data_IF_797345670751
#
_entry.id   IF_797345670751
#
_cell.length_a   1.000
_cell.length_b   1.000
_cell.length_c   1.000
_cell.angle_alpha   90.00
_cell.angle_beta   90.00
_cell.angle_gamma   90.00
#
_symmetry.space_group_name_H-M   'P 1'
#
loop_
_entity.id
_entity.type
_entity.pdbx_description
1 polymer ?
#
# COMPACT_ATOMS: atom_id res chain seq x y z
N UNK A 1 -15.87 -5.02 -5.45
CA UNK A 1 -14.75 -4.77 -5.41
C UNK A 1 -14.16 -3.97 -4.69
N UNK A 2 -13.56 -4.21 -3.48
CA UNK A 2 -12.84 -3.23 -2.57
C UNK A 2 -11.68 -1.97 -2.78
N UNK A 3 -12.10 -0.63 -2.78
CA UNK A 3 -11.04 -0.26 -3.21
C UNK A 3 -9.39 -0.14 -2.81
N UNK A 4 -9.31 -1.08 -1.87
CA UNK A 4 -8.00 -1.86 -1.91
C UNK A 4 -7.47 -2.66 -3.09
N UNK A 5 -8.47 -3.58 -3.17
CA UNK A 5 -7.79 -4.51 -3.96
C UNK A 5 -7.67 -4.34 -5.63
N UNK A 6 -8.83 -2.81 -6.23
CA UNK A 6 -8.49 -2.09 -7.30
C UNK A 6 -6.94 -1.52 -6.94
N UNK A 7 -6.74 -1.05 -6.25
CA UNK A 7 -5.33 -0.13 -6.12
C UNK A 7 -4.18 -1.02 -5.96
N UNK A 8 -4.01 -2.97 -5.29
CA UNK A 8 -3.42 -3.67 -5.24
C UNK A 8 -3.08 -4.36 -6.69
N UNK A 9 -3.96 -4.40 -7.77
CA UNK A 9 -3.96 -5.37 -8.74
C UNK A 9 -3.57 -3.67 -9.71
N UNK A 10 -3.41 -2.66 -9.45
CA UNK A 10 -3.13 -1.86 -10.21
C UNK A 10 -1.54 -1.44 -10.43
N UNK A 11 -1.36 -1.44 -8.63
CA UNK A 11 0.33 -1.09 -8.60
C UNK A 11 1.32 -2.70 -9.40
N UNK A 12 0.29 -4.00 -8.77
CA UNK A 12 1.11 -5.17 -9.90
C UNK A 12 1.04 -5.17 -11.07
N UNK A 13 0.19 -4.73 -11.73
CA UNK A 13 0.59 -4.50 -13.02
C UNK A 13 1.45 -2.98 -13.87
N UNK A 14 1.26 -1.90 -12.87
CA UNK A 14 2.49 -0.77 -13.05
C UNK A 14 3.96 -1.77 -13.09
N UNK A 15 4.19 -1.99 -11.77
CA UNK A 15 5.55 -2.78 -11.50
C UNK A 15 5.70 -4.11 -12.44
N UNK A 16 4.98 -4.64 -12.77
CA UNK A 16 5.60 -5.25 -14.09
C UNK A 16 5.83 -4.94 -15.35
N UNK A 17 5.45 -3.52 -15.65
CA UNK A 17 5.74 -2.48 -16.87
C UNK A 17 7.19 -1.74 -16.09
N UNK A 18 7.14 -1.52 -14.86
CA UNK A 18 8.01 -0.54 -14.29
C UNK A 18 8.76 -0.94 -12.47
N UNK A 19 9.45 -1.87 -12.74
CA UNK A 19 10.10 -3.00 -12.05
C UNK A 19 10.63 -2.71 -10.61
N UNK A 20 11.69 -1.43 -11.27
CA UNK A 20 12.28 -0.32 -10.36
C UNK A 20 11.63 0.43 -9.66
N UNK A 21 10.13 0.66 -9.79
CA UNK A 21 9.68 2.24 -9.39
C UNK A 21 9.93 1.60 -7.69
N UNK A 22 10.29 1.75 -6.70
CA UNK A 22 10.33 1.82 -5.73
C UNK A 22 9.16 2.22 -4.88
N UNK A 23 8.40 3.44 -5.10
CA UNK A 23 7.63 4.09 -4.25
C UNK A 23 5.93 3.28 -4.86
N UNK A 24 6.27 2.68 -5.81
CA UNK A 24 4.97 1.89 -5.98
C UNK A 24 5.15 0.60 -5.30
N UNK A 25 5.95 0.19 -5.39
CA UNK A 25 6.52 -1.14 -4.58
C UNK A 25 6.49 -0.95 -2.80
N UNK A 26 6.82 0.06 -2.42
CA UNK A 26 6.64 0.48 -1.16
C UNK A 26 4.91 0.69 -0.31
N UNK A 27 4.10 1.26 -1.74
CA UNK A 27 2.73 1.67 -1.33
C UNK A 27 1.91 0.27 -1.63
N UNK A 28 2.38 -0.38 -2.33
CA UNK A 28 1.84 -1.99 -2.77
C UNK A 28 2.10 -2.91 -1.39
N UNK A 29 3.13 -3.05 -0.82
CA UNK A 29 4.13 -3.54 0.70
C UNK A 29 2.83 -2.84 1.89
N UNK A 30 2.22 -1.82 1.82
CA UNK A 30 2.02 -1.09 2.92
C UNK A 30 0.62 -1.65 2.69
N UNK A 31 -0.31 -1.21 1.91
CA UNK A 31 -1.44 -1.91 1.18
C UNK A 31 -1.75 -3.40 1.86
N UNK A 32 -0.56 -4.56 1.96
CA UNK A 32 -0.61 -6.00 1.75
C UNK A 32 -0.45 -6.21 3.70
N UNK A 33 0.55 -5.44 4.24
CA UNK A 33 0.76 -4.97 5.34
C UNK A 33 0.12 -4.41 6.27
N UNK A 34 -1.40 -3.46 5.34
CA UNK A 34 -2.23 -3.14 5.75
C UNK A 34 -1.68 -1.50 6.92
N UNK A 35 -0.71 -1.30 6.75
CA UNK A 35 -0.10 -0.03 7.05
C UNK A 35 -0.41 1.01 6.00
N UNK A 36 -2.08 1.89 6.34
CA UNK A 36 -2.56 2.30 5.52
C UNK A 36 -3.78 2.89 5.81
N UNK A 37 -4.16 4.18 5.87
CA UNK A 37 -4.99 4.65 6.42
C UNK A 37 -5.67 5.57 5.33
N UNK A 38 -7.00 5.79 4.78
CA UNK A 38 -7.67 6.39 4.02
C UNK A 38 -8.18 7.93 4.55
N UNK A 39 -7.57 8.62 4.49
CA UNK A 39 -7.60 9.85 4.49
C UNK A 39 -8.81 10.61 3.47
N UNK A 40 -10.23 10.27 3.56
CA UNK A 40 -11.08 10.62 2.39
C UNK A 40 -10.72 10.24 1.30
N UNK A 41 -10.63 11.04 0.10
CA UNK A 41 -9.90 10.41 -1.37
C UNK A 41 -8.36 10.50 -0.91
N UNK A 42 -7.61 10.72 -0.23
CA UNK A 42 -5.91 10.06 -0.62
C UNK A 42 -6.12 9.17 0.43
N UNK A 43 -4.92 8.00 0.09
CA UNK A 43 -3.89 6.97 0.39
C UNK A 43 -3.03 7.64 1.60
N UNK A 44 -2.64 7.35 2.63
CA UNK A 44 -1.83 7.89 3.16
C UNK A 44 -1.24 6.42 3.77
N UNK A 45 0.06 6.06 3.41
CA UNK A 45 0.89 5.16 3.73
C UNK A 45 1.52 5.11 5.05
N UNK A 46 1.34 4.10 6.01
CA UNK A 46 2.72 4.57 7.32
C UNK A 46 3.86 3.70 7.18
N UNK A 47 5.50 4.80 7.12
CA UNK A 47 6.57 3.90 6.97
C UNK A 47 6.62 3.17 7.59
N UNK A 48 7.40 1.81 7.39
CA UNK A 48 7.61 0.77 7.86
C UNK A 48 8.21 0.78 9.49
N UNK A 49 8.57 2.09 9.64
CA UNK A 49 9.13 2.14 10.99
C UNK A 49 8.39 2.11 12.05
N UNK A 50 6.95 2.49 11.91
CA UNK A 50 5.57 2.81 12.68
C UNK A 50 5.23 1.83 12.78
N UNK A 51 5.22 0.78 12.22
CA UNK A 51 4.06 -0.57 11.99
C UNK A 51 3.95 -1.39 12.58
N UNK A 52 5.12 -1.47 13.66
CA UNK A 52 4.91 -2.68 14.95
C UNK A 52 3.70 -2.69 15.83
N UNK A 53 2.99 -1.30 15.86
CA UNK A 53 1.77 -1.64 17.43
C UNK A 53 0.71 -1.58 16.76
N UNK A 54 0.24 -1.91 15.51
CA UNK A 54 -1.17 -1.92 15.02
C UNK A 54 -1.81 -3.29 14.24
N UNK A 55 -1.18 -4.09 15.00
CA UNK A 55 -1.79 -5.54 14.89
C UNK A 55 -1.56 -6.38 16.17
N UNK A 56 -1.53 -6.18 17.25
CA UNK A 56 -1.96 -7.09 18.76
C UNK A 56 -2.55 -5.71 19.39
N UNK A 57 -4.16 -6.62 19.33
CA UNK A 57 -5.04 -5.53 20.19
C UNK A 57 -6.10 -6.18 20.31
#
# INVERSE_FOLDING_TARGET
MSRKLRLIKRLERHLRKHPNDKKAREILEALKAGRYEWKGRSLVIKPATEAAEAQQG
#
